data_IF_525413001540
#
_entry.id   IF_525413001540
#
_cell.length_a   1.000
_cell.length_b   1.000
_cell.length_c   1.000
_cell.angle_alpha   90.00
_cell.angle_beta   90.00
_cell.angle_gamma   90.00
#
_symmetry.space_group_name_H-M   'P 1'
#
loop_
_entity.id
_entity.type
_entity.pdbx_description
1 polymer ?
#
# COMPACT_ATOMS: atom_id res chain seq x y z
N UNK A 1 15.25 -0.97 12.58
CA UNK A 1 13.64 -0.14 12.27
C UNK A 1 14.08 0.04 10.93
N UNK A 2 13.18 -0.22 10.07
CA UNK A 2 12.77 0.62 8.66
C UNK A 2 11.58 1.27 8.55
N UNK A 3 11.19 2.72 9.09
CA UNK A 3 10.02 3.34 9.66
C UNK A 3 9.31 3.74 8.11
N UNK A 4 9.74 3.74 7.23
CA UNK A 4 9.25 4.08 6.07
C UNK A 4 8.92 2.77 5.05
N UNK A 5 8.53 1.45 5.59
CA UNK A 5 7.94 0.56 5.54
C UNK A 5 6.72 0.41 5.61
N UNK A 6 5.87 0.61 4.50
CA UNK A 6 4.25 0.28 4.74
C UNK A 6 3.59 -1.05 3.87
N UNK A 7 2.76 -1.53 5.06
CA UNK A 7 2.06 -2.71 4.75
C UNK A 7 0.63 -1.86 4.07
N UNK A 8 0.70 -2.24 2.96
CA UNK A 8 -0.48 -2.16 1.69
C UNK A 8 -1.51 -3.13 2.00
N UNK A 9 -3.13 -2.90 2.28
CA UNK A 9 -3.65 -3.73 2.67
C UNK A 9 -4.91 -3.44 1.99
N UNK A 10 -5.64 -5.09 1.19
CA UNK A 10 -6.75 -4.98 0.28
C UNK A 10 -7.71 -5.94 0.86
N UNK A 11 -9.31 -5.04 1.09
CA UNK A 11 -9.94 -5.59 1.96
C UNK A 11 -9.45 -5.85 3.99
N UNK A 12 -8.36 -5.13 4.41
CA UNK A 12 -7.43 -5.53 5.55
C UNK A 12 -7.00 -6.58 5.52
N UNK A 13 -6.57 -7.64 4.02
CA UNK A 13 -5.32 -8.84 4.03
C UNK A 13 -4.00 -7.90 3.54
N UNK A 14 -3.12 -8.19 3.91
CA UNK A 14 -1.52 -8.19 2.95
C UNK A 14 -1.76 -8.51 1.77
N UNK A 15 -1.55 -7.16 0.87
CA UNK A 15 -1.50 -7.55 -0.23
C UNK A 15 -0.24 -7.19 -0.89
N UNK A 16 0.30 -5.49 -0.52
CA UNK A 16 1.74 -5.18 -0.99
C UNK A 16 2.45 -4.48 0.09
N UNK A 17 4.12 -4.82 -0.44
CA UNK A 17 4.70 -3.77 0.48
C UNK A 17 4.72 -2.49 -0.72
N UNK A 18 5.17 -1.22 0.62
CA UNK A 18 5.00 -0.01 -0.49
C UNK A 18 6.39 1.11 0.83
N UNK A 19 6.59 1.87 -0.20
CA UNK A 19 7.91 2.75 0.71
C UNK A 19 7.22 4.16 0.97
N UNK A 20 7.46 4.80 2.54
CA UNK A 20 6.56 6.21 2.66
C UNK A 20 7.97 7.05 2.34
N UNK A 21 7.22 7.78 1.06
CA UNK A 21 8.14 9.03 0.51
C UNK A 21 7.80 10.34 0.72
N UNK A 22 6.62 10.49 1.45
CA UNK A 22 6.22 11.97 1.47
C UNK A 22 5.22 11.48 3.25
N UNK A 23 4.61 12.54 3.60
CA UNK A 23 3.80 12.15 5.22
C UNK A 23 2.90 11.62 4.45
N UNK A 24 2.29 11.98 2.91
CA UNK A 24 1.26 11.90 2.38
C UNK A 24 1.19 11.16 1.21
N UNK A 25 2.37 10.64 0.78
CA UNK A 25 2.79 10.04 -0.25
C UNK A 25 3.57 8.31 -0.37
N UNK A 26 2.68 6.96 -0.54
CA UNK A 26 3.46 5.70 -0.95
C UNK A 26 3.86 5.50 -2.24
N UNK A 27 5.39 5.21 -2.78
CA UNK A 27 5.67 4.61 -3.19
C UNK A 27 5.22 3.08 -3.46
N UNK A 28 5.03 2.24 -4.71
CA UNK A 28 4.62 0.83 -4.55
C UNK A 28 4.81 0.77 -5.83
N UNK A 29 4.84 -0.69 -6.40
CA UNK A 29 4.75 -1.50 -7.69
C UNK A 29 3.14 -1.42 -8.25
N UNK A 30 2.76 -0.90 -9.75
CA UNK A 30 1.37 -0.19 -10.29
C UNK A 30 0.84 -1.86 -10.19
N UNK A 31 1.65 -2.97 -10.40
CA UNK A 31 0.72 -4.61 -10.38
C UNK A 31 -0.30 -4.48 -9.38
N UNK A 32 0.32 -4.00 -7.87
CA UNK A 32 -0.63 -4.56 -6.99
C UNK A 32 -2.12 -4.15 -7.07
N UNK A 33 -2.65 -3.02 -8.07
CA UNK A 33 -3.38 -2.82 -8.46
C UNK A 33 -4.37 -3.01 -9.65
N UNK A 34 -3.60 -4.03 -10.10
CA UNK A 34 -3.92 -4.11 -11.54
C UNK A 34 -5.32 -5.32 -12.24
N UNK A 35 -6.38 -5.55 -10.55
CA UNK A 35 -7.38 -6.20 -10.25
C UNK A 35 -8.43 -5.15 -10.55
N UNK A 36 -8.13 -3.70 -10.54
CA UNK A 36 -9.37 -2.99 -10.19
C UNK A 36 -10.22 -2.77 -9.73
N UNK A 37 -9.59 -3.21 -8.22
CA UNK A 37 -10.66 -2.95 -7.28
C UNK A 37 -10.20 -1.02 -6.86
N UNK A 38 -11.64 -0.33 -6.61
CA UNK A 38 -11.55 1.02 -6.30
C UNK A 38 -10.87 1.13 -5.20
N UNK A 39 -10.11 2.99 -5.02
CA UNK A 39 -9.75 3.32 -3.50
C UNK A 39 -9.75 2.81 -2.83
N UNK A 40 -11.10 2.51 -2.03
CA UNK A 40 -11.96 2.65 -1.32
C UNK A 40 -11.66 1.47 -0.13
N UNK A 41 -11.23 0.18 -1.00
CA UNK A 41 -11.03 -0.75 -0.66
C UNK A 41 -9.60 -1.02 0.11
N UNK A 42 -8.51 0.05 -0.52
CA UNK A 42 -7.26 -0.31 0.20
C UNK A 42 -6.98 0.66 1.38
N UNK A 43 -5.71 0.19 2.18
CA UNK A 43 -5.42 0.67 3.33
C UNK A 43 -3.96 0.55 3.48
N UNK A 44 -3.21 1.82 4.26
CA UNK A 44 -1.90 1.88 4.16
C UNK A 44 -1.69 1.65 5.77
N UNK A 45 -0.87 0.41 5.81
CA UNK A 45 -0.47 0.49 7.35
C UNK A 45 0.72 0.87 7.33
N UNK A 46 0.86 1.77 8.41
CA UNK A 46 2.56 2.21 8.32
C UNK A 46 2.86 2.73 10.10
N UNK A 47 4.19 2.34 10.17
CA UNK A 47 4.82 1.66 12.06
C UNK A 47 4.41 0.03 12.41
N UNK A 48 3.99 -0.42 11.22
CA UNK A 48 3.92 -1.89 11.29
C UNK A 48 4.43 -2.82 11.90
N UNK A 49 5.33 -3.41 12.85
CA UNK A 49 6.28 -4.52 12.73
C UNK A 49 5.84 -5.56 12.86
N UNK A 50 4.45 -6.02 13.55
CA UNK A 50 4.13 -7.69 13.31
C UNK A 50 2.94 -7.72 13.16
N UNK A 51 2.49 -7.70 11.95
CA UNK A 51 0.95 -7.60 11.14
C UNK A 51 0.11 -8.66 12.01
N UNK A 52 1.02 -9.63 12.75
CA UNK A 52 -0.08 -10.50 13.71
C UNK A 52 -0.90 -9.65 14.93
N UNK A 53 -0.51 -8.66 15.42
CA UNK A 53 -1.06 -8.25 16.36
C UNK A 53 -0.89 -6.83 16.18
N UNK A 54 -1.51 -5.73 16.81
CA UNK A 54 -1.83 -4.41 16.45
C UNK A 54 -0.26 -3.67 17.34
N UNK A 55 0.05 -2.92 16.65
CA UNK A 55 0.91 -2.50 17.32
C UNK A 55 0.71 -0.80 17.69
N UNK A 56 1.69 -0.08 18.54
CA UNK A 56 0.39 1.00 19.23
C UNK A 56 0.90 2.34 18.66
N UNK A 57 2.03 1.94 17.87
CA UNK A 57 2.80 3.31 16.73
C UNK A 57 2.21 2.83 15.15
N UNK A 58 1.48 1.76 15.07
CA UNK A 58 0.71 1.54 13.70
C UNK A 58 -0.34 2.65 13.69
N UNK A 59 -0.85 2.91 12.40
CA UNK A 59 -1.45 4.06 11.73
C UNK A 59 -1.92 3.29 10.08
N UNK A 60 -3.58 2.67 10.56
CA UNK A 60 -3.86 2.22 9.51
C UNK A 60 -4.81 3.25 8.41
N UNK A 61 -4.33 3.91 7.74
CA UNK A 61 -4.94 4.99 7.03
C UNK A 61 -5.78 4.22 5.01
N UNK A 62 -7.16 5.31 5.15
CA UNK A 62 -7.69 4.99 4.09
C UNK A 62 -6.75 5.80 2.77
N UNK A 63 -6.56 4.64 1.44
CA UNK A 63 -6.28 5.03 0.13
C UNK A 63 -7.19 6.32 -0.55
N UNK A 64 -6.69 7.26 -0.65
CA UNK A 64 -7.64 8.35 -1.60
C UNK A 64 -7.89 8.57 -2.86
N UNK A 65 -6.13 7.75 -3.29
CA UNK A 65 -6.27 8.36 -4.82
C UNK A 65 -4.99 6.76 -5.17
N UNK A 66 -5.32 6.05 -6.18
CA UNK A 66 -3.69 5.58 -6.56
C UNK A 66 -2.99 5.89 -8.31
N UNK A 67 -1.93 6.46 -8.24
CA UNK A 67 -1.84 6.67 -9.51
C UNK A 67 -0.33 5.72 -10.14
N UNK A 68 -1.09 4.76 -10.95
CA UNK A 68 0.16 3.98 -11.34
C UNK A 68 0.51 4.94 -12.53
N UNK A 69 1.91 4.27 -12.86
CA UNK A 69 2.51 5.54 -14.10
C UNK A 69 1.89 5.10 -15.51
N UNK A 70 1.99 6.17 -16.31
CA UNK A 70 0.99 6.17 -17.45
C UNK A 70 1.83 5.35 -18.52
N UNK A 71 3.08 4.78 -18.13
CA UNK A 71 3.83 3.59 -19.12
C UNK A 71 3.85 2.17 -18.25
N UNK A 72 2.88 1.92 -17.38
CA UNK A 72 2.47 0.76 -17.17
C UNK A 72 1.68 0.36 -17.94
N UNK A 73 2.09 -1.55 -17.96
CA UNK A 73 1.21 -2.37 -18.74
C UNK A 73 0.98 -3.14 -18.26
N UNK A 74 -0.34 -3.37 -17.76
CA UNK A 74 -0.99 -4.30 -17.04
C UNK A 74 -1.05 -5.59 -17.93
N UNK A 75 -0.74 -6.36 -19.09
CA UNK A 75 -0.35 -7.35 -19.54
C UNK A 75 0.86 -7.67 -19.97
N UNK A 76 1.72 -6.96 -19.13
CA UNK A 76 3.11 -7.30 -19.82
C UNK A 76 3.97 -6.92 -18.54
N UNK A 77 3.58 -7.33 -17.21
CA UNK A 77 4.57 -6.57 -15.93
C UNK A 77 5.00 -7.60 -15.14
N UNK A 78 5.09 -8.95 -15.72
CA UNK A 78 5.97 -10.40 -15.51
C UNK A 78 7.38 -9.95 -15.70
#
# INVERSE_FOLDING_TARGET
SWPWLVNLQLDGGLMCGGVLVDSAWVATAAHCFAGGRGESYWTAAVGDFDITKADPDEQVLKVNRIIPHPKFNAKTFN
#
